data_IF_232477046756
#
_entry.id   IF_232477046756
#
_cell.length_a   1.000
_cell.length_b   1.000
_cell.length_c   1.000
_cell.angle_alpha   90.00
_cell.angle_beta   90.00
_cell.angle_gamma   90.00
#
_symmetry.space_group_name_H-M   'P 1'
#
loop_
_entity.id
_entity.type
_entity.pdbx_description
1 polymer ?
#
# COMPACT_ATOMS: atom_id res chain seq x y z
N UNK A 1 -11.36 22.12 6.33
CA UNK A 1 -9.92 21.89 6.43
C UNK A 1 -9.22 23.42 6.36
N UNK A 2 -8.32 23.63 7.31
CA UNK A 2 -7.83 24.84 7.25
C UNK A 2 -6.67 24.59 5.96
N UNK A 3 -7.19 24.68 4.80
CA UNK A 3 -5.60 25.11 3.42
C UNK A 3 -5.30 26.64 3.85
N UNK A 4 -5.60 27.46 4.59
CA UNK A 4 -5.22 28.85 4.41
C UNK A 4 -4.17 29.05 4.91
N UNK A 5 -3.22 28.11 6.11
CA UNK A 5 -1.77 27.75 5.80
C UNK A 5 -0.67 27.78 4.84
N UNK A 6 -1.45 26.74 3.68
CA UNK A 6 -0.57 26.56 2.26
C UNK A 6 -0.73 27.25 1.35
N UNK A 7 -1.70 28.29 1.69
CA UNK A 7 -1.42 28.71 0.52
C UNK A 7 -0.60 30.02 0.05
N UNK A 8 -0.28 30.04 -1.18
CA UNK A 8 1.00 30.90 -1.14
C UNK A 8 2.13 30.03 -0.85
N UNK A 9 2.46 28.81 -0.50
CA UNK A 9 3.94 28.54 0.27
C UNK A 9 4.39 27.29 -1.13
N UNK A 10 3.52 26.23 -2.35
CA UNK A 10 3.86 25.93 -3.07
C UNK A 10 4.58 26.98 -3.88
N UNK A 11 5.76 26.01 -4.64
CA UNK A 11 6.24 26.73 -5.51
C UNK A 11 5.91 25.74 -7.02
N UNK A 12 5.41 24.64 -7.09
CA UNK A 12 4.21 24.13 -8.26
C UNK A 12 3.18 24.50 -8.61
N UNK A 13 2.78 24.82 -9.81
CA UNK A 13 1.33 24.79 -9.92
C UNK A 13 0.62 23.64 -9.89
N UNK A 14 1.02 22.63 -10.67
CA UNK A 14 0.61 20.97 -10.24
C UNK A 14 0.48 20.60 -9.29
N UNK A 15 1.48 20.51 -8.52
CA UNK A 15 1.27 19.90 -6.43
C UNK A 15 1.24 20.98 -5.53
N UNK A 16 0.64 22.31 -6.27
CA UNK A 16 -0.43 23.02 -5.02
C UNK A 16 -1.78 22.38 -4.82
N UNK A 17 -1.52 21.91 -3.34
CA UNK A 17 -2.71 21.06 -2.59
C UNK A 17 -3.79 22.40 -2.62
N UNK A 18 -3.87 23.66 -1.79
CA UNK A 18 -4.26 24.55 -1.45
C UNK A 18 -5.19 24.80 -2.61
N UNK A 19 -4.60 25.06 -3.75
CA UNK A 19 -4.99 25.43 -5.34
C UNK A 19 -6.07 24.66 -5.89
N UNK A 20 -5.53 23.10 -5.53
CA UNK A 20 -6.51 21.99 -5.91
C UNK A 20 -7.65 21.82 -5.28
N UNK A 21 -7.26 21.99 -3.83
CA UNK A 21 -8.58 21.90 -2.82
C UNK A 21 -9.48 22.85 -3.21
N UNK A 22 -9.27 24.46 -3.22
CA UNK A 22 -10.14 25.37 -3.18
C UNK A 22 -10.69 25.10 -5.00
N UNK A 23 -10.25 24.77 -6.27
CA UNK A 23 -11.21 23.93 -7.15
C UNK A 23 -11.78 22.82 -6.94
N UNK A 24 -11.63 22.28 -6.35
CA UNK A 24 -12.42 20.91 -5.83
C UNK A 24 -13.59 21.80 -5.53
N UNK A 25 -13.40 22.56 -4.20
CA UNK A 25 -15.03 23.08 -3.33
C UNK A 25 -15.43 24.22 -4.13
N UNK A 26 -15.02 24.52 -5.37
CA UNK A 26 -15.86 25.48 -6.16
C UNK A 26 -16.62 24.55 -7.30
N UNK A 27 -16.57 24.08 -7.71
CA UNK A 27 -17.11 23.41 -9.06
C UNK A 27 -17.12 21.80 -9.11
N UNK A 28 -16.64 20.96 -8.02
CA UNK A 28 -16.09 19.80 -8.29
C UNK A 28 -15.26 19.35 -8.69
N UNK A 29 -14.63 19.94 -9.45
CA UNK A 29 -13.65 19.37 -10.99
C UNK A 29 -12.15 19.73 -10.32
N UNK A 30 -11.16 18.62 -10.96
CA UNK A 30 -9.70 19.19 -10.83
C UNK A 30 -9.30 20.23 -11.87
N UNK A 31 -8.36 21.07 -10.93
CA UNK A 31 -7.57 22.11 -12.17
C UNK A 31 -7.18 21.92 -13.27
N UNK A 32 -7.09 20.08 -13.39
CA UNK A 32 -6.61 19.54 -14.76
C UNK A 32 -7.15 18.55 -14.83
N UNK A 33 -6.66 18.18 -16.44
CA UNK A 33 -7.64 16.63 -16.80
C UNK A 33 -7.51 15.64 -15.76
N UNK A 34 -8.36 14.97 -15.37
CA UNK A 34 -8.04 14.20 -14.23
C UNK A 34 -8.25 12.42 -15.07
N UNK A 35 -7.23 11.50 -14.21
CA UNK A 35 -7.11 10.08 -14.61
C UNK A 35 -9.06 9.06 -14.37
N UNK A 36 -9.47 9.82 -15.29
CA UNK A 36 -11.10 9.36 -15.11
C UNK A 36 -11.06 7.84 -14.62
N UNK A 37 -10.35 6.93 -15.64
CA UNK A 37 -10.43 5.67 -15.43
C UNK A 37 -9.87 5.18 -14.08
N UNK A 38 -8.98 5.83 -13.22
CA UNK A 38 -8.52 5.53 -12.37
C UNK A 38 -9.11 5.81 -11.21
N UNK A 39 -10.32 6.76 -11.37
CA UNK A 39 -11.18 7.41 -10.37
C UNK A 39 -12.21 6.47 -9.97
N UNK A 40 -12.90 5.79 -11.49
CA UNK A 40 -13.70 5.18 -11.22
C UNK A 40 -13.18 3.70 -10.84
N UNK A 41 -12.10 3.24 -10.90
CA UNK A 41 -11.57 2.00 -10.21
C UNK A 41 -11.31 2.11 -8.99
N UNK A 42 -11.28 3.53 -8.24
CA UNK A 42 -11.07 3.63 -6.74
C UNK A 42 -12.06 3.69 -6.41
N UNK A 43 -13.20 4.06 -7.00
CA UNK A 43 -14.64 3.94 -6.08
C UNK A 43 -15.47 2.95 -6.47
N UNK A 44 -14.88 2.00 -7.04
CA UNK A 44 -15.17 0.46 -7.17
C UNK A 44 -14.45 -0.14 -5.91
N UNK A 45 -12.94 -0.12 -5.46
CA UNK A 45 -12.22 -0.02 -4.43
C UNK A 45 -12.78 -0.03 -3.28
N UNK A 46 -13.44 1.24 -2.99
CA UNK A 46 -14.28 1.44 -1.81
C UNK A 46 -15.59 0.68 -1.90
N UNK A 47 -15.74 0.53 -2.48
CA UNK A 47 -17.91 -0.24 -2.47
C UNK A 47 -16.95 -1.34 -1.85
N UNK A 48 -15.84 -1.92 -2.66
CA UNK A 48 -15.57 -3.28 -1.56
C UNK A 48 -15.05 -3.50 -0.61
N UNK A 49 -14.39 -2.45 -0.54
CA UNK A 49 -13.82 -1.79 1.19
C UNK A 49 -15.11 -1.92 2.25
N UNK A 50 -15.91 -1.20 2.09
CA UNK A 50 -17.21 -1.19 2.56
C UNK A 50 -17.79 -2.45 2.93
N UNK A 51 -17.97 -3.31 1.93
CA UNK A 51 -18.92 -4.82 1.84
C UNK A 51 -17.48 -5.73 2.45
N UNK A 52 -16.30 -5.24 2.87
CA UNK A 52 -15.78 -6.15 3.58
C UNK A 52 -15.64 -5.90 4.91
N UNK A 53 -16.37 -4.66 5.59
CA UNK A 53 -16.59 -4.23 6.58
C UNK A 53 -15.42 -3.39 7.12
N UNK A 54 -15.02 -2.59 5.94
CA UNK A 54 -14.29 -1.23 6.08
C UNK A 54 -12.80 -1.52 6.45
N UNK A 55 -12.43 -1.06 7.50
CA UNK A 55 -11.03 -0.68 8.36
C UNK A 55 -11.05 -2.11 9.01
N UNK A 56 -11.70 -2.15 9.85
CA UNK A 56 -11.64 -3.96 10.76
C UNK A 56 -12.37 -5.25 9.72
N UNK A 57 -12.42 -5.03 8.92
CA UNK A 57 -12.78 -6.34 7.96
C UNK A 57 -11.46 -6.47 7.46
N UNK A 58 -10.89 -5.91 6.64
CA UNK A 58 -9.56 -5.68 6.41
C UNK A 58 -8.28 -5.86 6.80
N UNK A 59 -8.24 -5.23 8.42
CA UNK A 59 -7.12 -5.49 8.78
C UNK A 59 -6.87 -6.32 9.27
N UNK A 60 -8.35 -7.54 10.19
CA UNK A 60 -8.39 -8.41 10.20
C UNK A 60 -7.83 -9.53 9.70
N UNK A 61 -8.19 -9.40 8.19
CA UNK A 61 -7.61 -10.47 6.82
C UNK A 61 -6.15 -9.97 6.75
N UNK A 62 -5.52 -8.98 6.63
CA UNK A 62 -4.16 -8.80 6.61
C UNK A 62 -3.46 -9.06 7.80
N UNK A 63 -4.14 -9.02 8.88
CA UNK A 63 -3.32 -9.36 10.19
C UNK A 63 -3.04 -10.67 10.19
N UNK A 64 -4.39 -11.39 9.62
CA UNK A 64 -4.25 -13.02 9.56
C UNK A 64 -3.58 -13.50 8.48
N UNK A 65 -3.52 -13.03 7.16
CA UNK A 65 -2.33 -13.23 6.46
C UNK A 65 -0.58 -13.10 6.45
N UNK A 66 -0.50 -12.16 7.48
CA UNK A 66 0.83 -12.01 8.13
C UNK A 66 1.55 -12.94 8.96
N UNK A 67 -0.09 -13.23 9.61
CA UNK A 67 0.84 -14.15 11.49
C UNK A 67 0.87 -15.62 10.16
N UNK A 68 -0.07 -16.17 8.94
CA UNK A 68 0.01 -17.48 8.28
C UNK A 68 1.53 -17.35 8.01
N UNK A 69 1.41 -15.94 7.05
CA UNK A 69 3.01 -16.24 6.65
C UNK A 69 4.29 -16.29 7.56
N UNK A 70 4.29 -15.49 8.21
CA UNK A 70 5.15 -15.38 9.31
C UNK A 70 5.55 -16.93 10.22
N UNK A 71 4.64 -17.36 10.43
CA UNK A 71 4.69 -18.92 11.08
C UNK A 71 4.88 -19.70 10.13
N UNK A 72 4.76 -19.88 9.11
CA UNK A 72 5.22 -21.01 7.82
C UNK A 72 7.11 -20.71 7.16
N UNK A 73 7.08 -18.94 7.58
CA UNK A 73 8.41 -18.41 7.00
C UNK A 73 9.09 -18.89 7.94
N UNK A 74 8.44 -19.37 9.40
CA UNK A 74 9.43 -19.56 10.83
C UNK A 74 9.88 -20.76 10.54
N UNK A 75 8.68 -21.59 10.28
CA UNK A 75 8.97 -22.83 10.25
C UNK A 75 9.59 -23.57 8.71
N UNK A 76 9.81 -22.52 8.07
CA UNK A 76 11.33 -23.34 6.91
C UNK A 76 12.29 -22.35 7.12
N UNK A 77 12.79 -21.66 8.41
CA UNK A 77 14.29 -21.17 8.88
C UNK A 77 14.68 -20.14 8.88
N UNK A 78 13.42 -19.11 8.13
CA UNK A 78 13.48 -18.06 7.53
C UNK A 78 14.07 -17.06 8.39
N UNK A 79 14.98 -15.79 8.64
CA UNK A 79 14.85 -14.74 9.82
C UNK A 79 14.15 -13.46 9.85
N UNK A 80 12.94 -13.09 10.14
CA UNK A 80 12.60 -11.15 10.06
C UNK A 80 13.77 -10.37 10.21
N UNK A 81 13.89 -9.46 9.37
CA UNK A 81 14.83 -8.35 9.84
C UNK A 81 14.00 -7.58 11.00
N UNK A 82 13.25 -7.43 11.05
CA UNK A 82 12.68 -6.47 12.28
C UNK A 82 11.85 -7.54 13.38
N UNK A 83 12.12 -6.75 14.56
CA UNK A 83 10.99 -7.31 15.99
C UNK A 83 9.64 -7.19 15.52
N UNK A 84 9.10 -7.98 16.08
CA UNK A 84 6.99 -7.66 16.33
C UNK A 84 6.86 -6.19 16.65
N UNK A 85 7.92 -5.69 17.64
CA UNK A 85 7.63 -4.49 18.23
C UNK A 85 6.95 -3.00 17.00
N UNK A 86 8.53 -3.56 15.85
CA UNK A 86 8.35 -2.19 15.14
C UNK A 86 7.58 -2.87 13.51
N UNK A 87 6.87 -3.51 13.75
CA UNK A 87 6.53 -3.95 12.05
C UNK A 87 5.03 -4.18 12.16
N UNK A 88 4.56 -3.61 10.96
CA UNK A 88 3.12 -3.44 10.66
C UNK A 88 3.04 -5.35 9.73
N UNK A 89 1.55 -5.36 9.81
CA UNK A 89 0.95 -6.16 9.09
C UNK A 89 0.38 -6.73 7.46
N UNK A 90 1.24 -5.23 7.04
CA UNK A 90 1.16 -5.27 5.74
C UNK A 90 2.52 -6.06 4.39
N UNK A 91 3.47 -5.66 5.13
CA UNK A 91 4.81 -6.58 4.64
C UNK A 91 5.18 -7.03 5.80
N UNK A 92 6.43 -8.29 5.23
CA UNK A 92 7.26 -8.79 6.22
C UNK A 92 8.39 -8.69 5.38
N UNK A 93 9.88 -8.01 6.02
CA UNK A 93 11.23 -8.27 5.41
C UNK A 93 11.92 -9.27 6.02
N UNK A 94 12.52 -10.17 5.28
CA UNK A 94 13.36 -11.23 5.72
C UNK A 94 14.77 -11.19 5.32
N UNK A 95 15.44 -11.72 6.43
CA UNK A 95 16.58 -11.90 5.66
C UNK A 95 16.94 -12.66 4.54
N UNK A 96 18.03 -12.73 3.50
CA UNK A 96 18.69 -13.80 2.90
C UNK A 96 18.86 -14.81 3.44
N UNK A 97 18.82 -16.29 2.97
CA UNK A 97 19.48 -17.05 3.81
C UNK A 97 20.82 -17.07 3.16
N UNK A 98 21.56 -17.96 4.07
CA UNK A 98 23.08 -17.49 4.06
C UNK A 98 23.74 -18.72 3.55
N UNK A 99 23.01 -19.49 2.68
CA UNK A 99 23.26 -21.02 2.16
C UNK A 99 23.67 -20.27 0.78
N UNK A 100 25.24 -20.39 0.73
CA UNK A 100 25.81 -20.37 -0.77
C UNK A 100 25.23 -19.85 -2.04
N UNK A 101 24.43 -21.40 -2.42
CA UNK A 101 23.27 -21.50 -3.29
C UNK A 101 22.23 -20.70 -3.60
N UNK A 102 21.93 -19.53 -2.62
CA UNK A 102 20.85 -19.15 -2.70
C UNK A 102 21.35 -18.26 -3.46
N UNK A 103 20.39 -17.58 -4.62
CA UNK A 103 20.39 -16.91 -5.65
C UNK A 103 19.06 -15.59 -5.56
N UNK A 104 18.67 -15.19 -5.27
CA UNK A 104 17.57 -14.32 -5.08
C UNK A 104 16.80 -14.29 -6.29
N UNK A 105 17.54 -14.45 -7.67
CA UNK A 105 16.90 -13.87 -8.89
C UNK A 105 16.43 -15.27 -9.06
N UNK A 106 16.80 -16.57 -8.88
CA UNK A 106 16.78 -17.82 -9.11
C UNK A 106 15.58 -18.21 -7.99
N UNK A 107 15.37 -17.80 -6.46
CA UNK A 107 14.18 -18.06 -6.23
C UNK A 107 13.11 -17.24 -6.54
N UNK A 108 13.62 -16.08 -6.89
CA UNK A 108 11.75 -15.18 -7.47
C UNK A 108 11.37 -16.12 -8.50
N UNK A 109 12.08 -16.46 -9.56
CA UNK A 109 11.62 -17.19 -10.88
C UNK A 109 10.86 -18.11 -10.19
N UNK A 110 11.56 -19.04 -9.51
CA UNK A 110 10.84 -20.29 -9.29
C UNK A 110 9.97 -20.05 -8.77
N UNK A 111 9.31 -18.95 -7.62
CA UNK A 111 8.10 -18.53 -7.05
C UNK A 111 7.14 -18.19 -8.42
N UNK A 112 7.61 -17.02 -8.97
CA UNK A 112 6.90 -16.21 -10.13
C UNK A 112 6.42 -17.82 -11.00
N UNK A 113 7.15 -18.54 -11.11
CA UNK A 113 6.28 -20.13 -12.28
C UNK A 113 5.29 -20.64 -11.45
N UNK A 114 5.18 -20.61 -10.05
CA UNK A 114 4.18 -21.61 -9.68
C UNK A 114 2.81 -20.56 -9.02
N UNK A 115 3.31 -19.47 -9.97
CA UNK A 115 1.79 -18.17 -9.46
C UNK A 115 1.47 -18.12 -10.44
N UNK A 116 1.65 -19.14 -11.97
CA UNK A 116 0.46 -19.04 -13.30
C UNK A 116 -0.87 -19.67 -13.30
#
# INVERSE_FOLDING_TARGET
MQTAEATGNCRSLSLDAASQWEGLEENGQFRFTPPTHSLLAFTQALKEYEHQGGLQGRAKRYKENCRVLQEGMDEMGFTKLLSDKHQGYIITSFHFPKHTNFQFNDFYLRLNDLGK
#
